data_IF_689302591747
#
_entry.id   IF_689302591747
#
_cell.length_a   1.000
_cell.length_b   1.000
_cell.length_c   1.000
_cell.angle_alpha   90.00
_cell.angle_beta   90.00
_cell.angle_gamma   90.00
#
_symmetry.space_group_name_H-M   'P 1'
#
loop_
_entity.id
_entity.type
_entity.pdbx_description
1 polymer ?
#
# COMPACT_ATOMS: atom_id res chain seq x y z
N UNK A 1 -4.27 -23.47 8.62
CA UNK A 1 -3.44 -22.66 8.24
C UNK A 1 -4.13 -21.95 6.75
N UNK A 2 -4.96 -22.40 6.26
CA UNK A 2 -5.54 -21.91 5.03
C UNK A 2 -6.69 -20.80 5.49
N UNK A 3 -7.19 -21.39 6.82
CA UNK A 3 -8.35 -20.35 7.00
C UNK A 3 -7.61 -19.34 7.81
N UNK A 4 -6.61 -19.53 8.36
CA UNK A 4 -6.11 -18.37 9.00
C UNK A 4 -5.38 -16.85 8.21
N UNK A 5 -5.03 -17.60 7.29
CA UNK A 5 -4.39 -16.73 6.24
C UNK A 5 -5.77 -15.81 5.03
N UNK A 6 -6.76 -16.98 4.96
CA UNK A 6 -8.45 -16.77 4.41
C UNK A 6 -8.59 -15.24 5.12
N UNK A 7 -8.78 -15.39 6.72
CA UNK A 7 -9.56 -14.59 7.62
C UNK A 7 -7.97 -13.65 7.70
N UNK A 8 -6.90 -13.09 7.51
CA UNK A 8 -6.48 -12.11 7.64
C UNK A 8 -6.14 -11.50 6.19
N UNK A 9 -6.57 -12.22 5.35
CA UNK A 9 -6.90 -11.49 4.10
C UNK A 9 -8.29 -10.52 3.88
N UNK A 10 -9.28 -11.47 4.40
CA UNK A 10 -10.50 -10.49 4.57
C UNK A 10 -10.40 -9.24 5.65
N UNK A 11 -9.79 -9.24 6.89
CA UNK A 11 -9.62 -8.62 7.56
C UNK A 11 -8.66 -7.15 7.23
N UNK A 12 -7.41 -7.46 6.03
CA UNK A 12 -6.43 -6.58 5.54
C UNK A 12 -7.53 -5.79 4.16
N UNK A 13 -8.51 -6.63 3.65
CA UNK A 13 -9.49 -6.16 2.43
C UNK A 13 -10.55 -4.64 3.38
N UNK A 14 -10.79 -5.31 4.53
CA UNK A 14 -11.35 -4.51 5.62
C UNK A 14 -11.18 -3.12 5.96
N UNK A 15 -9.53 -3.15 5.96
CA UNK A 15 -8.94 -2.29 6.65
C UNK A 15 -9.06 -1.73 5.35
N UNK A 16 -8.47 -1.78 4.06
CA UNK A 16 -8.02 -1.12 2.94
C UNK A 16 -9.43 -0.48 2.73
N UNK A 17 -11.00 -0.87 2.60
CA UNK A 17 -11.98 -0.29 2.36
C UNK A 17 -12.05 0.54 2.87
N UNK A 18 -11.77 0.25 4.71
CA UNK A 18 -11.69 1.81 5.80
C UNK A 18 -10.76 2.86 5.42
N UNK A 19 -9.66 2.76 5.11
CA UNK A 19 -8.70 3.62 4.59
C UNK A 19 -9.34 3.91 3.75
N UNK A 20 -9.73 3.80 2.56
CA UNK A 20 -10.62 4.19 1.62
C UNK A 20 -11.74 5.08 1.70
N UNK A 21 -12.44 4.85 2.71
CA UNK A 21 -13.73 5.43 3.07
C UNK A 21 -13.24 6.71 3.86
N UNK A 22 -12.33 6.72 4.75
CA UNK A 22 -11.84 7.66 5.69
C UNK A 22 -11.03 8.78 5.08
N UNK A 23 -10.72 8.42 3.81
CA UNK A 23 -9.77 9.27 3.11
C UNK A 23 -10.23 9.72 1.61
N UNK A 24 -11.58 9.33 1.13
CA UNK A 24 -12.00 9.62 0.05
C UNK A 24 -10.85 9.25 -1.29
N UNK A 25 -10.44 8.20 -1.15
CA UNK A 25 -9.79 7.84 -1.60
C UNK A 25 -10.00 6.72 -2.84
N UNK A 26 -9.85 7.36 -4.02
CA UNK A 26 -9.67 6.18 -5.43
C UNK A 26 -9.06 5.05 -5.40
N UNK A 27 -7.88 4.93 -4.37
CA UNK A 27 -7.81 3.50 -4.16
C UNK A 27 -6.67 3.34 -2.47
N UNK A 28 -6.99 2.28 -2.00
CA UNK A 28 -6.36 2.25 -0.63
C UNK A 28 -5.82 0.23 -0.84
N UNK A 29 -4.32 0.30 -0.55
CA UNK A 29 -3.45 -0.78 -0.92
C UNK A 29 -2.91 -0.77 0.47
N UNK A 30 -2.93 -2.47 0.35
CA UNK A 30 -1.96 -2.91 1.38
C UNK A 30 -0.90 -4.01 0.58
N UNK A 31 0.57 -3.41 0.35
CA UNK A 31 1.52 -4.52 0.85
C UNK A 31 2.40 -4.48 1.55
N UNK A 32 2.75 -6.12 1.99
CA UNK A 32 3.32 -6.92 2.85
C UNK A 32 4.42 -7.31 2.39
N UNK A 33 5.51 -8.19 3.14
CA UNK A 33 6.63 -8.59 2.53
C UNK A 33 5.95 -10.06 1.65
N UNK A 34 6.67 -9.62 0.07
CA UNK A 34 5.51 -11.29 -0.33
C UNK A 34 5.70 -12.73 0.44
N UNK A 35 6.98 -12.88 1.71
CA UNK A 35 6.93 -13.95 2.03
C UNK A 35 6.20 -14.05 3.52
N UNK A 36 5.60 -13.04 3.67
CA UNK A 36 4.62 -12.76 4.44
C UNK A 36 3.31 -13.85 5.08
N UNK A 37 3.38 -14.22 6.67
CA UNK A 37 4.22 -14.24 7.52
C UNK A 37 5.04 -15.19 7.72
N UNK A 38 6.28 -15.53 6.71
CA UNK A 38 6.95 -17.07 7.03
C UNK A 38 8.22 -15.65 7.90
N UNK A 39 9.24 -16.23 8.55
CA UNK A 39 10.48 -15.63 9.33
C UNK A 39 11.59 -15.69 7.92
N UNK A 40 11.45 -15.06 6.83
CA UNK A 40 12.65 -15.64 5.88
C UNK A 40 12.38 -14.15 4.92
N UNK A 41 13.87 -13.27 4.74
CA UNK A 41 14.19 -11.95 3.94
C UNK A 41 13.39 -11.58 2.91
N UNK A 42 12.86 -11.16 2.20
CA UNK A 42 12.18 -10.65 0.59
C UNK A 42 12.80 -9.58 0.61
N UNK A 43 13.00 -9.64 -0.78
CA UNK A 43 13.37 -7.92 -1.32
C UNK A 43 12.22 -7.79 -2.31
N UNK A 44 10.96 -7.65 -1.71
CA UNK A 44 9.92 -8.16 -2.58
C UNK A 44 8.35 -7.50 -1.81
N UNK A 45 7.45 -6.60 -2.14
CA UNK A 45 6.44 -6.86 -1.80
C UNK A 45 5.14 -6.95 -2.75
N UNK A 46 4.47 -7.63 -2.15
CA UNK A 46 3.56 -8.24 -2.78
C UNK A 46 1.95 -7.66 -2.43
N UNK A 47 1.16 -6.94 -3.21
CA UNK A 47 -0.38 -6.35 -2.64
C UNK A 47 -1.17 -7.53 -2.67
N UNK A 48 -1.66 -7.18 -0.96
CA UNK A 48 -1.88 -8.61 -0.08
C UNK A 48 -3.72 -8.08 0.14
N UNK A 49 -3.79 -7.25 0.04
CA UNK A 49 -5.37 -6.65 -0.09
C UNK A 49 -5.38 -4.98 -0.53
N UNK A 50 -6.76 -4.87 -1.12
CA UNK A 50 -7.18 -3.38 -1.40
C UNK A 50 -8.32 -3.14 -1.72
N UNK A 51 -8.75 -1.97 -1.61
CA UNK A 51 -9.88 -1.59 -2.19
C UNK A 51 -9.93 -0.09 -2.80
N UNK A 52 -10.79 -0.46 -4.01
CA UNK A 52 -10.36 0.54 -5.47
C UNK A 52 -11.54 0.55 -6.06
N UNK A 53 -11.83 1.67 -6.64
CA UNK A 53 -12.81 2.04 -7.94
C UNK A 53 -12.13 1.95 -9.30
N UNK A 54 -10.95 1.10 -9.46
CA UNK A 54 -10.38 0.93 -10.51
C UNK A 54 -10.48 -0.38 -10.38
N UNK A 55 -10.88 -0.70 -12.34
CA UNK A 55 -11.20 -1.75 -12.79
C UNK A 55 -9.88 -2.24 -13.47
N UNK A 56 -8.55 -1.99 -13.42
CA UNK A 56 -7.19 -2.32 -13.81
C UNK A 56 -5.97 -2.69 -12.79
N UNK A 57 -6.78 -2.29 -11.33
CA UNK A 57 -5.77 -3.20 -10.11
C UNK A 57 -5.05 -4.38 -11.05
N UNK A 58 -3.75 -5.10 -11.02
CA UNK A 58 -2.84 -5.65 -10.91
C UNK A 58 -3.28 -6.91 -9.50
N UNK A 59 -3.91 -7.49 -9.40
CA UNK A 59 -4.43 -8.20 -7.65
C UNK A 59 -3.21 -9.21 -7.48
N UNK A 60 -1.82 -9.60 -8.54
CA UNK A 60 -0.86 -10.50 -8.33
C UNK A 60 0.26 -9.25 -8.38
N UNK A 61 0.13 -7.86 -7.92
CA UNK A 61 1.20 -6.94 -8.46
C UNK A 61 2.13 -7.62 -7.14
N UNK A 62 3.54 -7.36 -7.43
CA UNK A 62 4.80 -7.80 -7.23
C UNK A 62 5.94 -6.55 -6.87
N UNK A 63 6.18 -6.21 -6.29
CA UNK A 63 7.27 -4.91 -6.33
C UNK A 63 8.28 -4.86 -5.77
N UNK A 64 9.49 -4.43 -6.15
CA UNK A 64 10.93 -4.12 -5.39
C UNK A 64 10.75 -3.21 -3.88
N UNK A 65 10.95 -4.28 -2.63
CA UNK A 65 10.78 -3.19 -1.89
C UNK A 65 12.12 -1.85 -1.57
N UNK A 66 12.96 -1.68 -2.54
CA UNK A 66 13.68 -0.71 -2.63
C UNK A 66 13.38 0.38 -3.95
N UNK A 67 12.64 0.30 -4.26
CA UNK A 67 12.39 1.09 -5.84
C UNK A 67 10.69 1.55 -5.75
N UNK A 68 10.50 2.21 -6.53
CA UNK A 68 9.34 3.06 -6.66
C UNK A 68 8.69 4.08 -5.13
N UNK A 69 7.95 4.78 -5.01
CA UNK A 69 7.15 5.58 -4.19
C UNK A 69 6.68 4.05 -2.69
N UNK A 70 6.16 3.13 -3.17
CA UNK A 70 5.73 2.07 -2.16
C UNK A 70 6.68 1.47 -1.72
N UNK A 71 8.12 0.98 -2.41
CA UNK A 71 9.13 0.27 -2.07
C UNK A 71 9.85 1.38 -0.98
N UNK A 72 10.55 2.70 -1.56
CA UNK A 72 10.71 3.52 -0.78
C UNK A 72 9.79 4.06 0.50
N UNK A 73 9.13 4.05 0.74
CA UNK A 73 8.45 4.10 2.14
C UNK A 73 8.87 2.60 3.02
N UNK A 74 8.59 1.42 2.59
CA UNK A 74 8.71 -0.06 3.21
C UNK A 74 10.25 -0.02 3.47
N UNK A 75 11.06 0.70 2.69
CA UNK A 75 12.59 1.10 3.39
C UNK A 75 13.13 1.61 4.10
N UNK A 76 12.73 2.77 3.94
CA UNK A 76 12.58 4.07 4.62
C UNK A 76 11.97 3.89 6.04
N UNK A 77 10.84 3.69 6.00
CA UNK A 77 9.70 3.44 7.67
C UNK A 77 9.22 4.95 7.64
N UNK A 78 9.14 5.63 6.51
CA UNK A 78 8.40 6.83 6.32
C UNK A 78 7.43 6.70 5.29
N UNK A 79 6.15 8.01 6.11
CA UNK A 79 5.62 8.04 5.51
C UNK A 79 5.64 9.12 4.27
N UNK A 80 5.20 8.89 3.25
CA UNK A 80 5.15 10.00 1.94
C UNK A 80 3.67 10.41 1.71
N UNK A 81 3.40 11.76 1.59
CA UNK A 81 2.41 12.50 1.16
C UNK A 81 3.49 13.38 -0.31
N UNK A 82 2.45 12.93 -1.67
CA UNK A 82 2.99 13.12 -3.15
C UNK A 82 1.45 14.25 -3.81
N UNK A 83 1.50 15.35 -3.89
CA UNK A 83 0.67 16.18 -4.55
C UNK A 83 1.11 17.07 -4.79
N UNK A 84 1.25 17.95 -6.60
CA UNK A 84 0.56 16.96 -6.97
C UNK A 84 1.57 15.28 -7.71
N UNK A 85 0.83 14.76 -8.06
CA UNK A 85 1.24 12.95 -8.27
C UNK A 85 1.11 13.65 -10.11
N UNK A 86 2.66 13.63 -10.60
CA UNK A 86 2.58 14.11 -12.09
C UNK A 86 3.07 12.65 -12.63
N UNK A 87 3.06 11.67 -11.86
CA UNK A 87 3.84 10.62 -12.71
C UNK A 87 3.02 9.90 -13.56
N UNK A 88 3.09 8.34 -14.42
CA UNK A 88 1.91 7.68 -15.34
C UNK A 88 1.52 6.64 -13.71
N UNK A 89 0.27 6.53 -13.39
CA UNK A 89 0.19 5.43 -12.05
C UNK A 89 0.67 4.45 -12.73
N UNK A 90 1.34 3.64 -13.86
CA UNK A 90 1.84 2.48 -13.79
C UNK A 90 3.10 2.34 -13.40
N UNK A 91 3.75 3.02 -12.86
CA UNK A 91 5.10 3.73 -11.80
C UNK A 91 4.90 3.14 -10.53
N UNK A 92 3.45 3.16 -10.06
CA UNK A 92 3.35 2.51 -8.57
C UNK A 92 3.08 0.73 -8.70
N UNK A 93 3.47 0.42 -9.77
CA UNK A 93 3.37 -1.21 -10.31
C UNK A 93 2.15 -1.94 -10.19
N UNK A 94 0.87 -1.12 -9.78
CA UNK A 94 0.27 -2.22 -9.17
C UNK A 94 -1.42 -1.31 -10.25
N UNK A 95 -1.25 -0.87 -11.42
CA UNK A 95 -2.11 -0.57 -12.37
C UNK A 95 -1.78 -0.73 -13.98
N UNK A 96 -2.42 -1.69 -14.49
CA UNK A 96 -2.51 -1.79 -15.81
C UNK A 96 -2.59 -0.84 -17.13
N UNK A 97 -3.03 0.23 -16.73
CA UNK A 97 -3.22 1.32 -17.18
C UNK A 97 -2.35 2.63 -16.61
N UNK A 98 -2.73 3.90 -17.32
CA UNK A 98 -2.56 5.14 -16.32
C UNK A 98 -4.31 5.46 -16.23
N UNK A 99 -3.94 5.84 -14.45
CA UNK A 99 -5.23 6.06 -13.72
C UNK A 99 -5.29 7.47 -13.50
N UNK A 100 -4.86 7.86 -14.08
CA UNK A 100 -4.65 9.56 -14.15
C UNK A 100 -4.65 10.31 -12.31
N UNK A 101 -3.71 9.49 -11.72
CA UNK A 101 -3.82 9.61 -10.71
C UNK A 101 -2.87 11.30 -10.23
N UNK A 102 -3.57 11.75 -9.18
CA UNK A 102 -3.31 13.67 -8.91
C UNK A 102 -2.63 13.63 -7.31
N UNK A 103 -3.20 12.92 -6.62
CA UNK A 103 -2.43 12.59 -5.59
C UNK A 103 -2.10 10.66 -4.89
N UNK A 104 -1.34 10.69 -3.99
CA UNK A 104 -1.04 9.56 -3.32
C UNK A 104 -0.21 9.95 -1.91
N UNK A 105 -0.71 9.24 -1.45
CA UNK A 105 -0.01 8.68 0.38
C UNK A 105 0.40 7.52 0.38
N UNK A 106 1.64 7.02 1.36
CA UNK A 106 2.13 6.51 1.57
C UNK A 106 2.50 6.24 2.86
N UNK A 107 2.15 4.95 3.75
CA UNK A 107 2.04 4.88 5.42
C UNK A 107 2.66 3.41 5.39
N UNK A 108 4.24 3.83 6.44
CA UNK A 108 4.69 2.54 6.59
C UNK A 108 3.95 1.40 7.40
N UNK A 109 3.29 -0.23 7.58
CA UNK A 109 2.93 -0.95 8.39
C UNK A 109 4.43 -1.03 9.37
N UNK A 110 4.38 -1.26 10.34
CA UNK A 110 5.62 -1.81 11.67
C UNK A 110 5.37 -3.19 11.58
N UNK A 111 5.94 -4.21 11.09
CA UNK A 111 6.19 -5.84 11.11
C UNK A 111 7.09 -6.24 12.02
N UNK A 112 7.91 -4.80 12.79
CA UNK A 112 9.08 -5.57 13.60
C UNK A 112 8.14 -6.63 14.92
N UNK A 113 7.39 -5.77 15.35
CA UNK A 113 6.69 -6.93 16.38
C UNK A 113 6.13 -8.30 16.00
N UNK A 114 5.83 -8.20 15.06
CA UNK A 114 5.15 -9.66 14.18
C UNK A 114 6.72 -10.56 14.08
N UNK A 115 7.62 -9.90 13.81
CA UNK A 115 8.76 -10.92 12.89
C UNK A 115 10.06 -9.68 13.40
N UNK A 116 11.05 -9.71 13.67
CA UNK A 116 12.25 -9.15 14.08
C UNK A 116 13.39 -9.41 13.13
N UNK A 117 13.11 -10.26 12.17
CA UNK A 117 13.88 -10.70 10.91
C UNK A 117 13.23 -9.88 9.52
N UNK A 118 12.42 -9.29 9.92
CA UNK A 118 11.83 -8.29 8.65
C UNK A 118 12.78 -6.87 8.34
N UNK A 119 13.13 -7.00 7.44
CA UNK A 119 14.03 -5.84 7.20
C UNK A 119 13.38 -4.47 6.60
N UNK A 120 12.04 -4.43 6.10
CA UNK A 120 11.43 -4.05 5.36
C UNK A 120 9.36 -3.64 5.91
N UNK A 121 9.71 -2.39 6.24
CA UNK A 121 7.72 -2.38 6.44
C UNK A 121 7.15 -2.61 5.17
N UNK A 122 5.64 -3.11 5.99
CA UNK A 122 4.60 -3.19 5.15
C UNK A 122 4.21 -1.79 4.78
N UNK A 123 2.75 -1.95 3.68
CA UNK A 123 2.83 -0.46 3.22
C UNK A 123 1.67 0.00 3.14
N UNK A 124 0.83 0.77 3.68
CA UNK A 124 -0.66 0.82 3.67
C UNK A 124 -0.35 2.30 2.14
N UNK A 125 -1.49 2.46 1.36
CA UNK A 125 -0.80 3.19 0.10
C UNK A 125 -2.90 3.98 -0.16
N UNK A 126 -2.53 5.39 -0.25
CA UNK A 126 -3.67 5.66 -1.03
C UNK A 126 -3.56 6.76 -1.65
N UNK A 127 -4.17 6.49 -2.89
CA UNK A 127 -4.33 7.33 -4.36
C UNK A 127 -5.50 7.82 -4.30
N UNK A 128 -5.58 9.05 -5.13
CA UNK A 128 -6.85 9.71 -5.99
C UNK A 128 -6.46 10.06 -7.04
N UNK A 129 -7.72 10.72 -7.55
CA UNK A 129 -7.28 11.40 -8.90
C UNK A 129 -7.81 12.61 -8.75
N UNK A 130 -7.68 13.21 -7.41
CA UNK A 130 -7.82 14.68 -7.00
C UNK A 130 -6.36 14.93 -6.47
N UNK A 131 -6.13 16.06 -6.80
CA UNK A 131 -5.09 17.03 -6.45
C UNK A 131 -4.86 16.96 -4.67
N UNK A 132 -4.31 17.23 -4.05
CA UNK A 132 -4.86 17.55 -2.34
C UNK A 132 -5.46 16.71 -1.77
N UNK A 133 -5.89 15.92 -2.21
CA UNK A 133 -6.67 14.63 -1.35
C UNK A 133 -6.35 14.29 -0.11
N UNK A 134 -4.97 14.47 0.21
CA UNK A 134 -5.30 14.25 1.64
C UNK A 134 -4.21 14.84 2.65
N UNK A 135 -5.40 15.53 3.15
CA UNK A 135 -5.14 15.96 4.45
C UNK A 135 -3.65 15.49 5.49
N UNK A 136 -3.15 16.71 6.08
CA UNK A 136 -2.27 15.71 7.55
C UNK A 136 -2.88 14.91 8.64
N UNK A 137 -4.82 15.82 8.51
CA UNK A 137 -5.27 15.06 9.50
C UNK A 137 -5.46 13.39 8.93
N UNK A 138 -5.77 13.06 7.93
CA UNK A 138 -6.04 12.12 7.55
C UNK A 138 -5.05 10.69 7.16
N UNK A 139 -3.84 11.45 6.89
CA UNK A 139 -2.66 11.18 7.36
C UNK A 139 -2.09 10.48 8.61
N UNK A 140 -2.76 11.04 9.52
CA UNK A 140 -1.82 10.75 10.78
C UNK A 140 -3.45 10.01 11.31
N UNK A 141 -4.62 9.66 11.12
CA UNK A 141 -5.54 9.27 11.17
C UNK A 141 -5.24 7.65 10.48
N UNK A 142 -4.65 7.33 9.80
CA UNK A 142 -3.83 6.31 8.89
C UNK A 142 -2.97 5.51 9.63
N UNK A 143 -1.91 6.41 10.54
CA UNK A 143 -1.08 6.24 11.69
C UNK A 143 -1.48 5.41 12.54
#
# INVERSE_FOLDING_TARGET
MADLLANLTNNLCRIAQFGANLTDAYSCLIFLPQNFPKKTNSSHLSLYAYHSLSTNILKQAVIPADSGLIGWVAKHKRSIHVSPFEHDSRTLGVYKVNEELKSLIGIPIDLSRINSSINFNGVLACDSRKSFAFSKIQGKLLE
#
